data_IF_488537007967
#
_entry.id   IF_488537007967
#
_cell.length_a   1.000
_cell.length_b   1.000
_cell.length_c   1.000
_cell.angle_alpha   90.00
_cell.angle_beta   90.00
_cell.angle_gamma   90.00
#
_symmetry.space_group_name_H-M   'P 1'
#
loop_
_entity.id
_entity.type
_entity.pdbx_description
1 polymer ?
#
# COMPACT_ATOMS: atom_id res chain seq x y z
N UNK A 1 -6.46 2.16 -5.37
CA UNK A 1 -7.10 2.21 -4.45
C UNK A 1 -8.78 2.36 -4.72
N UNK A 2 -9.09 2.86 -6.08
CA UNK A 2 -10.44 2.71 -6.65
C UNK A 2 -10.39 1.74 -7.78
N UNK A 3 -9.16 1.98 -8.91
CA UNK A 3 -8.47 0.99 -9.53
C UNK A 3 -7.58 0.27 -8.61
N UNK A 4 -7.76 -1.24 -8.12
CA UNK A 4 -6.84 -1.86 -7.28
C UNK A 4 -5.82 -2.56 -8.13
N UNK A 5 -6.24 -3.40 -9.26
CA UNK A 5 -5.16 -3.64 -10.64
C UNK A 5 -4.54 -2.97 -10.59
N UNK A 6 -4.79 -1.76 -11.05
CA UNK A 6 -3.56 -0.50 -11.16
C UNK A 6 -2.72 -0.47 -9.73
N UNK A 7 -3.50 -0.47 -8.89
CA UNK A 7 -2.69 -0.26 -7.31
C UNK A 7 -1.91 -1.50 -7.18
N UNK A 8 -1.91 -2.83 -7.56
CA UNK A 8 -1.36 -3.94 -7.57
C UNK A 8 -0.06 -3.79 -8.91
N UNK A 9 -0.32 -3.31 -9.89
CA UNK A 9 0.95 -2.79 -10.92
C UNK A 9 1.60 -1.48 -10.05
N UNK A 10 1.06 -1.00 -9.98
CA UNK A 10 2.60 0.07 -8.90
C UNK A 10 2.74 -0.02 -8.37
N UNK A 11 2.76 -1.69 -7.35
CA UNK A 11 3.77 -1.77 -6.91
C UNK A 11 4.44 -3.15 -6.96
N UNK A 12 4.21 -3.69 -8.34
CA UNK A 12 5.14 -4.79 -9.09
C UNK A 12 5.79 -4.44 -10.49
N UNK A 13 5.52 -3.27 -10.79
CA UNK A 13 6.03 -2.71 -12.25
C UNK A 13 7.03 -1.77 -11.99
N UNK A 14 8.08 -1.74 -12.66
CA UNK A 14 9.11 -0.72 -12.35
C UNK A 14 8.74 0.92 -12.42
N UNK A 15 9.35 1.46 -11.00
CA UNK A 15 9.31 2.84 -10.77
C UNK A 15 10.13 3.65 -12.08
N UNK A 16 9.16 5.08 -12.78
CA UNK A 16 10.11 5.78 -13.23
C UNK A 16 11.07 7.19 -12.00
N UNK A 17 11.84 6.91 -11.47
CA UNK A 17 12.71 7.67 -10.85
C UNK A 17 12.77 9.05 -11.57
N UNK A 18 11.98 9.92 -11.63
CA UNK A 18 12.11 11.28 -12.38
C UNK A 18 11.18 12.53 -11.86
N UNK A 19 11.39 13.79 -11.90
CA UNK A 19 11.19 14.69 -11.00
C UNK A 19 10.62 16.06 -12.11
N UNK A 20 9.76 16.38 -12.14
CA UNK A 20 9.79 18.07 -13.12
C UNK A 20 10.06 18.90 -12.27
N UNK A 21 10.15 18.82 -10.77
CA UNK A 21 10.47 19.97 -9.66
C UNK A 21 9.55 19.57 -8.39
N UNK A 22 9.85 20.14 -6.71
CA UNK A 22 9.76 19.58 -5.84
C UNK A 22 7.97 19.20 -5.21
N UNK A 23 7.19 19.63 -6.50
CA UNK A 23 5.68 18.98 -6.36
C UNK A 23 5.49 17.83 -6.77
N UNK A 24 6.42 16.95 -8.01
CA UNK A 24 6.44 16.00 -8.52
C UNK A 24 7.07 14.80 -7.38
N UNK A 25 5.99 13.80 -7.14
CA UNK A 25 6.30 12.80 -6.54
C UNK A 25 6.66 11.58 -7.38
N UNK A 26 6.49 11.74 -8.88
CA UNK A 26 6.54 10.30 -9.25
C UNK A 26 7.62 9.21 -8.65
N UNK A 27 8.63 9.85 -8.59
CA UNK A 27 9.84 9.07 -8.28
C UNK A 27 9.73 8.40 -7.12
N UNK A 28 8.73 8.96 -6.55
CA UNK A 28 8.07 7.94 -5.52
C UNK A 28 6.89 6.48 -5.62
N UNK A 29 6.58 6.72 -6.79
CA UNK A 29 5.64 5.67 -7.20
C UNK A 29 4.75 5.90 -6.49
N UNK A 30 3.93 4.52 -5.91
CA UNK A 30 2.49 5.03 -5.08
C UNK A 30 3.04 4.67 -3.65
N UNK A 31 3.98 5.62 -3.49
CA UNK A 31 4.34 6.03 -2.11
C UNK A 31 4.66 7.23 -1.98
N UNK A 32 4.42 7.73 0.10
CA UNK A 32 4.39 8.82 0.05
C UNK A 32 6.47 8.39 0.70
N UNK A 33 6.89 9.90 0.50
CA UNK A 33 8.20 9.74 1.58
C UNK A 33 7.94 9.03 3.07
N UNK A 34 7.16 9.59 3.75
CA UNK A 34 6.56 9.36 5.15
C UNK A 34 6.22 8.03 5.06
N UNK A 35 5.70 7.25 4.06
CA UNK A 35 5.20 5.17 3.43
C UNK A 35 6.13 4.88 4.13
N UNK A 36 7.64 5.22 3.27
CA UNK A 36 8.68 4.47 2.82
C UNK A 36 10.01 4.63 4.18
N UNK A 37 9.82 5.82 4.75
CA UNK A 37 10.56 6.00 5.96
C UNK A 37 10.07 5.28 7.13
N UNK A 38 8.67 4.70 7.13
CA UNK A 38 8.00 4.56 8.22
C UNK A 38 7.52 3.08 8.00
N UNK A 39 7.34 2.77 7.30
CA UNK A 39 6.76 1.40 6.70
C UNK A 39 5.29 1.49 6.87
N UNK A 40 4.94 2.42 6.45
CA UNK A 40 3.61 2.84 7.32
C UNK A 40 2.52 2.30 5.52
N UNK A 41 0.96 1.87 6.12
CA UNK A 41 0.18 1.29 4.91
C UNK A 41 0.50 0.03 4.25
N UNK A 42 1.10 -1.16 5.23
CA UNK A 42 1.54 -2.05 4.00
C UNK A 42 0.87 -2.82 4.52
N UNK A 43 0.27 -3.00 5.51
CA UNK A 43 -1.11 -3.61 5.92
C UNK A 43 -2.02 -3.68 4.60
N UNK A 44 -2.67 -2.63 3.85
CA UNK A 44 -3.32 -2.80 2.06
C UNK A 44 -2.27 -3.05 1.26
N UNK A 45 -1.34 -2.79 1.23
CA UNK A 45 -0.21 -2.75 0.31
C UNK A 45 -0.18 -4.40 0.34
N UNK A 46 0.29 -5.03 0.96
CA UNK A 46 0.26 -6.71 1.55
C UNK A 46 -0.73 -7.19 0.62
N UNK A 47 -2.18 -6.90 1.26
CA UNK A 47 -3.40 -7.50 1.15
C UNK A 47 -3.50 -7.44 -0.38
N UNK A 48 -3.08 -6.27 -1.41
CA UNK A 48 -3.39 -6.39 -2.80
C UNK A 48 -2.58 -6.84 -3.35
N UNK A 49 -1.25 -7.12 -2.64
CA UNK A 49 -0.25 -8.30 -3.61
C UNK A 49 -0.65 -9.61 -3.02
N UNK A 50 -1.17 -10.24 -2.30
CA UNK A 50 -1.74 -11.32 -1.90
C UNK A 50 -3.27 -11.73 -2.89
N UNK A 51 -3.84 -10.16 -3.08
CA UNK A 51 -5.20 -10.50 -3.65
C UNK A 51 -5.02 -10.80 -5.14
N UNK A 52 -3.88 -9.99 -5.90
CA UNK A 52 -3.47 -10.00 -6.87
C UNK A 52 -3.00 -11.50 -7.67
N UNK A 53 -2.10 -12.01 -6.71
CA UNK A 53 -1.21 -13.49 -6.40
C UNK A 53 -2.47 -14.76 -6.33
N UNK A 54 -3.65 -14.47 -5.68
CA UNK A 54 -4.51 -15.77 -5.50
C UNK A 54 -5.52 -15.30 -6.50
N UNK A 55 -5.59 -14.39 -7.13
CA UNK A 55 -7.11 -14.46 -8.08
C UNK A 55 -6.95 -13.62 -9.29
N UNK A 56 -5.50 -13.64 -9.77
CA UNK A 56 -5.05 -12.58 -11.21
C UNK A 56 -4.38 -13.21 -12.02
N UNK A 57 -4.38 -13.39 -13.40
CA UNK A 57 -2.92 -13.81 -14.16
C UNK A 57 -2.30 -12.68 -14.60
N UNK A 58 -1.09 -12.61 -14.84
CA UNK A 58 -0.22 -11.34 -15.13
C UNK A 58 -0.74 -10.45 -15.87
N UNK A 59 -1.97 -10.38 -16.80
CA UNK A 59 -2.65 -9.75 -18.03
C UNK A 59 -3.82 -8.67 -16.90
N UNK A 60 -4.06 -9.17 -15.73
CA UNK A 60 -5.33 -8.72 -14.93
C UNK A 60 -6.45 -9.66 -15.05
N UNK A 61 -6.68 -10.76 -15.68
CA UNK A 61 -7.71 -11.38 -16.12
C UNK A 61 -7.81 -12.90 -14.64
N UNK A 62 -8.93 -12.87 -14.30
CA UNK A 62 -9.56 -13.88 -13.20
C UNK A 62 -8.82 -15.06 -13.48
N UNK A 63 -7.98 -15.62 -12.71
CA UNK A 63 -7.52 -17.56 -12.66
C UNK A 63 -9.21 -17.92 -12.37
N UNK A 64 -9.36 -19.27 -12.96
CA UNK A 64 -10.36 -20.06 -12.73
C UNK A 64 -9.75 -20.96 -11.81
N UNK A 65 -10.78 -21.80 -10.77
CA UNK A 65 -10.40 -22.47 -9.47
C UNK A 65 -10.62 -22.10 -8.07
N UNK A 66 -10.30 -22.45 -7.51
CA UNK A 66 -10.25 -22.48 -5.90
C UNK A 66 -9.09 -21.55 -5.71
N UNK A 67 -9.14 -20.34 -5.48
CA UNK A 67 -7.67 -19.53 -5.39
C UNK A 67 -7.23 -19.70 -3.97
N UNK A 68 -7.83 -20.65 -2.92
CA UNK A 68 -7.23 -21.91 -2.12
C UNK A 68 -6.23 -22.52 -2.03
N UNK A 69 -6.01 -23.07 -3.95
CA UNK A 69 -4.79 -24.24 -4.05
C UNK A 69 -3.58 -23.05 -4.10
N UNK A 70 -3.79 -21.66 -4.25
CA UNK A 70 -2.65 -20.83 -4.59
C UNK A 70 -2.11 -19.97 -3.51
N UNK A 71 -2.51 -20.53 -2.32
CA UNK A 71 -2.23 -19.82 -0.80
C UNK A 71 -0.42 -19.94 -0.88
N UNK A 72 -0.07 -21.06 -0.96
CA UNK A 72 1.30 -21.20 -1.35
C UNK A 72 2.30 -20.22 -1.90
N UNK A 73 1.05 -20.27 -3.23
CA UNK A 73 2.15 -19.07 -4.50
C UNK A 73 1.86 -17.97 -4.00
N UNK A 74 1.38 -17.12 -3.03
CA UNK A 74 0.65 -15.94 -2.85
C UNK A 74 1.67 -16.07 -1.25
N UNK A 75 1.70 -16.77 -0.76
CA UNK A 75 2.74 -16.34 0.58
C UNK A 75 4.43 -16.25 0.24
N UNK A 76 4.91 -17.04 -1.26
CA UNK A 76 5.83 -17.48 -1.85
C UNK A 76 5.99 -15.77 -2.56
N UNK A 77 5.04 -15.00 -3.35
CA UNK A 77 5.13 -13.77 -4.03
C UNK A 77 5.35 -12.53 -3.01
N UNK A 78 4.58 -12.86 -1.64
CA UNK A 78 4.41 -11.67 -0.53
C UNK A 78 6.32 -12.06 0.16
N UNK A 79 6.58 -13.15 0.18
CA UNK A 79 8.15 -13.61 0.83
C UNK A 79 9.36 -12.35 -0.60
N UNK A 80 9.02 -12.64 -1.53
CA UNK A 80 9.81 -12.54 -2.96
C UNK A 80 9.53 -10.83 -3.05
N UNK A 81 8.29 -10.46 -2.65
CA UNK A 81 8.09 -8.91 -2.70
C UNK A 81 9.04 -7.89 -1.57
N UNK A 82 8.82 -8.44 -0.56
CA UNK A 82 9.88 -8.16 0.83
C UNK A 82 10.98 -8.99 0.65
N UNK A 83 11.79 -9.29 -0.28
CA UNK A 83 13.19 -10.28 -0.16
C UNK A 83 14.21 -9.01 0.33
N UNK A 84 15.09 -9.61 1.00
CA UNK A 84 16.41 -8.55 1.60
C UNK A 84 17.21 -9.65 1.69
N UNK A 85 18.87 -9.72 1.05
CA UNK A 85 19.73 -10.45 0.75
C UNK A 85 20.43 -10.63 2.39
N UNK A 86 20.00 -12.01 2.76
CA UNK A 86 21.25 -12.00 4.61
C UNK A 86 22.70 -11.84 4.44
N UNK A 87 22.55 -11.05 5.94
CA UNK A 87 24.23 -10.63 6.21
C UNK A 87 25.36 -11.72 5.91
N UNK A 88 25.94 -11.61 4.93
CA UNK A 88 27.13 -12.73 5.39
C UNK A 88 28.01 -12.94 6.41
N UNK A 89 27.48 -14.65 6.76
CA UNK A 89 28.54 -15.15 7.93
C UNK A 89 27.60 -15.60 8.63
N UNK A 90 26.19 -15.51 9.04
CA UNK A 90 25.56 -16.32 10.27
C UNK A 90 24.58 -17.29 9.75
N UNK A 91 24.68 -18.47 9.68
CA UNK A 91 24.15 -19.74 9.85
C UNK A 91 23.02 -19.29 10.64
N UNK A 92 21.69 -19.87 9.80
CA UNK A 92 20.60 -19.96 10.26
C UNK A 92 20.32 -20.98 10.19
N UNK A 93 19.37 -21.86 11.21
CA UNK A 93 18.57 -23.25 11.29
C UNK A 93 17.81 -23.55 10.59
N UNK A 94 17.32 -24.33 10.00
CA UNK A 94 16.10 -24.19 8.70
C UNK A 94 14.79 -23.92 9.45
N UNK A 95 14.85 -24.21 10.53
CA UNK A 95 13.26 -23.92 11.05
C UNK A 95 13.23 -21.68 11.37
N UNK A 96 14.32 -21.52 11.58
CA UNK A 96 14.69 -19.96 11.25
C UNK A 96 13.94 -19.17 10.04
N UNK A 97 12.95 -18.19 10.08
CA UNK A 97 12.37 -17.48 9.14
C UNK A 97 13.55 -16.89 8.66
N UNK A 98 13.77 -16.88 7.13
CA UNK A 98 14.72 -16.31 5.94
C UNK A 98 13.99 -14.96 5.47
N UNK A 99 14.72 -14.21 5.49
CA UNK A 99 14.88 -12.90 4.46
C UNK A 99 15.08 -12.62 3.28
N UNK A 100 16.22 -13.78 3.38
CA UNK A 100 16.44 -13.72 1.37
C UNK A 100 15.92 -14.75 0.67
N UNK A 101 15.59 -14.04 0.22
CA UNK A 101 14.00 -15.05 -1.24
C UNK A 101 15.17 -15.60 -2.23
N UNK A 102 16.26 -15.23 -2.72
CA UNK A 102 16.70 -15.23 -3.81
C UNK A 102 16.34 -16.37 -4.63
N UNK A 103 15.99 -17.87 -4.39
CA UNK A 103 15.51 -18.84 -4.64
C UNK A 103 14.19 -18.77 -5.59
N UNK A 104 13.57 -17.64 -5.04
CA UNK A 104 11.84 -17.47 -5.84
C UNK A 104 12.43 -16.68 -7.12
N UNK A 105 12.70 -16.03 -7.18
CA UNK A 105 13.69 -15.18 -8.72
C UNK A 105 13.02 -15.74 -9.99
N UNK A 106 13.14 -17.35 -9.90
CA UNK A 106 12.38 -17.83 -11.10
C UNK A 106 11.00 -17.32 -11.33
N UNK A 107 10.52 -18.05 -10.53
CA UNK A 107 8.89 -18.02 -10.32
C UNK A 107 8.87 -16.20 -10.25
N UNK A 108 9.04 -15.47 -9.40
CA UNK A 108 8.77 -14.15 -9.20
C UNK A 108 9.95 -12.96 -9.79
N UNK A 109 10.11 -13.11 -11.32
CA UNK A 109 11.58 -12.35 -11.64
C UNK A 109 11.38 -10.81 -11.39
N UNK A 110 9.94 -10.31 -11.63
CA UNK A 110 9.75 -9.15 -11.22
C UNK A 110 9.23 -8.74 -9.43
N UNK A 111 8.90 -9.83 -9.08
CA UNK A 111 9.19 -9.37 -7.47
C UNK A 111 10.72 -9.58 -6.47
N UNK A 112 11.34 -10.29 -7.37
CA UNK A 112 12.71 -10.87 -6.32
C UNK A 112 13.51 -10.41 -7.45
N UNK A 113 14.94 -10.14 -7.68
CA UNK A 113 16.04 -10.37 -8.29
C UNK A 113 16.79 -11.91 -8.29
N UNK A 114 17.97 -11.95 -8.97
CA UNK A 114 18.93 -12.98 -8.57
C UNK A 114 19.79 -12.63 -7.81
N UNK A 115 20.07 -11.82 -6.79
CA UNK A 115 20.37 -11.44 -5.88
C UNK A 115 19.92 -11.25 -4.38
N UNK A 116 18.44 -11.55 -4.72
CA UNK A 116 17.79 -11.49 -3.25
C UNK A 116 17.14 -10.65 -3.27
N UNK A 117 17.24 -9.25 -3.99
CA UNK A 117 16.86 -8.17 -3.25
C UNK A 117 15.30 -8.24 -4.01
N UNK A 118 13.87 -7.91 -3.05
CA UNK A 118 12.83 -7.65 -3.22
C UNK A 118 12.63 -6.52 -3.74
N UNK A 119 11.41 -6.50 -4.34
CA UNK A 119 10.65 -5.39 -4.82
C UNK A 119 10.67 -3.77 -4.30
N UNK A 120 10.24 -3.97 -3.43
CA UNK A 120 10.45 -2.87 -1.94
C UNK A 120 11.42 -2.40 -1.78
N UNK A 121 12.32 -3.37 -1.05
CA UNK A 121 13.84 -3.32 -1.21
C UNK A 121 14.66 -2.02 -2.42
N UNK A 122 14.53 -2.74 -3.29
CA UNK A 122 15.20 -2.16 -4.76
C UNK A 122 14.27 -0.72 -4.94
N UNK A 123 13.23 -0.54 -4.34
CA UNK A 123 12.18 0.41 -5.00
C UNK A 123 12.49 1.47 -3.41
N UNK A 124 12.57 0.79 -2.43
CA UNK A 124 13.11 2.05 -1.57
C UNK A 124 14.55 2.58 -1.69
N UNK A 125 15.49 1.33 -2.07
CA UNK A 125 17.26 2.11 -2.25
C UNK A 125 17.29 3.11 -3.67
N UNK A 126 16.53 2.65 -4.63
CA UNK A 126 16.32 3.69 -5.44
C UNK A 126 15.62 5.28 -5.36
N UNK A 127 14.90 4.87 -4.68
CA UNK A 127 13.87 6.43 -3.75
C UNK A 127 15.51 7.09 -3.15
N UNK A 128 15.84 6.74 -2.31
CA UNK A 128 16.44 7.05 -1.34
C UNK A 128 17.91 7.46 -2.25
N UNK A 129 18.43 7.01 -3.37
CA UNK A 129 19.57 7.74 -3.90
C UNK A 129 19.02 8.55 -4.64
N UNK A 130 17.64 8.45 -5.43
CA UNK A 130 17.34 9.63 -6.37
C UNK A 130 17.34 11.03 -5.43
N UNK A 131 16.83 11.22 -4.16
CA UNK A 131 16.58 12.03 -3.26
C UNK A 131 17.73 12.78 -3.44
N UNK A 132 18.33 11.64 -2.46
CA UNK A 132 19.96 12.10 -2.20
C UNK A 132 20.78 12.83 -3.76
N UNK A 133 20.65 12.26 -4.63
CA UNK A 133 20.93 12.65 -6.29
C UNK A 133 20.72 14.02 -6.60
N UNK A 134 19.64 14.31 -6.42
CA UNK A 134 18.33 15.37 -7.08
C UNK A 134 18.17 16.39 -5.95
N UNK A 135 19.14 17.02 -4.98
CA UNK A 135 18.04 17.84 -3.72
C UNK A 135 17.58 18.84 -4.46
N UNK A 136 17.67 19.44 -5.46
CA UNK A 136 17.20 20.64 -5.61
C UNK A 136 15.46 20.75 -6.25
N UNK A 137 15.55 18.85 -6.76
CA UNK A 137 14.18 18.19 -7.23
C UNK A 137 13.30 17.98 -5.97
N UNK A 138 13.76 17.79 -5.10
CA UNK A 138 13.03 17.09 -3.63
C UNK A 138 12.79 18.25 -2.72
N UNK A 139 11.99 18.19 -2.16
CA UNK A 139 11.97 18.25 -0.60
C UNK A 139 13.54 18.50 0.13
N UNK A 140 13.51 19.52 0.65
CA UNK A 140 15.09 19.53 1.69
C UNK A 140 15.17 18.72 2.40
N UNK A 141 14.27 18.33 3.07
CA UNK A 141 13.89 17.52 4.54
C UNK A 141 14.41 16.28 3.69
N UNK A 142 13.78 15.64 2.70
CA UNK A 142 13.86 14.38 2.03
C UNK A 142 15.58 14.43 1.70
N UNK A 143 15.58 15.20 0.84
CA UNK A 143 17.40 14.73 0.63
C UNK A 143 17.99 14.80 1.71
N UNK A 144 17.91 15.72 2.74
CA UNK A 144 18.69 15.63 4.07
C UNK A 144 18.60 14.29 4.61
N UNK A 145 17.61 13.06 4.72
CA UNK A 145 17.23 12.35 5.53
C UNK A 145 18.08 10.92 4.47
N UNK A 146 17.76 11.17 3.29
CA UNK A 146 17.51 9.88 2.36
C UNK A 146 19.07 9.18 3.06
N UNK A 147 19.95 10.07 2.72
CA UNK A 147 21.52 8.81 2.96
C UNK A 147 21.58 8.29 4.47
N UNK A 148 20.56 8.74 5.24
CA UNK A 148 21.09 8.19 6.98
C UNK A 148 19.59 6.65 6.82
N UNK A 149 18.29 7.12 5.84
CA UNK A 149 17.37 5.87 6.02
C UNK A 149 17.91 4.69 5.27
N UNK A 150 18.64 5.05 3.64
CA UNK A 150 19.08 3.78 2.99
C UNK A 150 20.30 3.18 3.73
N UNK A 151 21.36 3.63 4.64
CA UNK A 151 21.81 2.70 5.35
C UNK A 151 21.37 2.21 6.76
N UNK A 152 20.37 2.45 7.08
CA UNK A 152 19.18 2.41 8.12
C UNK A 152 18.22 0.58 7.62
N UNK A 153 17.90 1.31 6.62
CA UNK A 153 16.58 0.05 6.03
C UNK A 153 17.51 -1.20 6.18
N UNK A 154 18.43 -1.55 5.46
CA UNK A 154 18.34 -2.96 5.72
C UNK A 154 18.51 -3.71 7.43
N UNK A 155 18.26 -2.88 7.78
CA UNK A 155 18.11 -3.14 9.63
C UNK A 155 17.05 -3.91 9.94
N UNK A 156 15.96 -2.38 10.05
CA UNK A 156 14.75 -2.37 10.19
C UNK A 156 14.13 -3.05 9.15
N UNK A 157 13.68 -3.07 8.23
CA UNK A 157 13.21 -4.06 7.14
C UNK A 157 13.55 -5.28 7.27
N UNK A 158 14.54 -5.92 7.96
CA UNK A 158 14.69 -6.97 8.22
C UNK A 158 13.80 -8.07 9.05
N UNK A 159 14.30 -6.45 10.45
CA UNK A 159 12.93 -7.04 11.72
C UNK A 159 11.67 -6.85 11.03
N UNK A 160 11.05 -6.21 10.14
CA UNK A 160 9.61 -6.03 9.44
C UNK A 160 9.77 -7.84 8.98
N UNK A 161 10.39 -8.05 8.09
CA UNK A 161 10.01 -9.17 7.57
C UNK A 161 9.85 -10.79 8.01
N UNK A 162 10.76 -10.53 9.10
CA UNK A 162 10.76 -11.59 10.23
C UNK A 162 9.69 -11.93 10.85
N UNK A 163 9.19 -10.59 11.55
CA UNK A 163 7.61 -10.37 11.76
C UNK A 163 6.46 -10.74 10.84
N UNK A 164 6.98 -10.36 9.88
CA UNK A 164 5.23 -10.63 8.60
C UNK A 164 5.23 -12.78 8.67
N UNK A 165 6.49 -13.13 9.26
CA UNK A 165 6.22 -14.80 8.56
C UNK A 165 5.89 -15.24 9.95
N UNK A 166 6.00 -14.73 10.98
CA UNK A 166 5.17 -15.12 12.24
C UNK A 166 4.17 -15.29 12.01
N UNK A 167 4.04 -16.96 12.70
CA UNK A 167 2.96 -17.90 12.49
C UNK A 167 1.95 -17.20 13.43
N UNK A 168 0.51 -17.35 13.09
CA UNK A 168 -0.76 -16.64 14.06
C UNK A 168 -0.73 -17.21 15.40
N UNK A 169 -0.22 -18.49 15.49
CA UNK A 169 -0.58 -19.19 17.21
C UNK A 169 0.26 -19.48 17.67
N UNK A 170 2.14 -18.34 17.12
CA UNK A 170 3.35 -18.76 18.19
C UNK A 170 3.40 -18.19 19.44
N UNK A 171 3.80 -18.64 19.89
CA UNK A 171 3.91 -17.97 21.78
C UNK A 171 5.18 -17.07 21.56
N UNK A 172 6.07 -16.54 20.83
CA UNK A 172 6.71 -15.80 20.73
C UNK A 172 6.15 -14.28 20.25
N UNK A 173 4.55 -14.53 19.55
CA UNK A 173 4.29 -13.39 19.30
C UNK A 173 3.43 -12.17 20.37
N UNK A 174 4.45 -10.81 20.07
CA UNK A 174 3.89 -9.58 20.58
C UNK A 174 2.89 -9.33 20.27
N UNK A 175 1.94 -8.85 20.93
CA UNK A 175 0.60 -8.21 21.11
C UNK A 175 0.70 -6.73 20.20
N UNK A 176 1.78 -6.05 20.52
CA UNK A 176 2.08 -5.21 18.98
C UNK A 176 2.23 -5.46 17.04
N UNK A 177 2.74 -6.76 17.42
CA UNK A 177 2.58 -7.09 15.76
C UNK A 177 1.01 -7.44 15.23
N UNK A 178 1.27 -6.07 14.38
CA UNK A 178 -0.29 -5.76 13.47
C UNK A 178 -0.44 -6.55 12.69
N UNK A 179 0.85 -7.21 11.49
CA UNK A 179 0.95 -7.50 9.96
C UNK A 179 1.93 -8.84 10.13
N UNK A 180 1.02 -9.64 9.30
CA UNK A 180 1.43 -11.26 9.11
C UNK A 180 1.05 -11.60 8.05
N UNK A 181 1.97 -12.53 7.24
CA UNK A 181 1.15 -12.79 5.59
C UNK A 181 0.05 -13.56 5.71
N UNK A 182 -0.08 -14.60 7.00
CA UNK A 182 -1.33 -15.18 6.95
C UNK A 182 -2.32 -14.91 6.93
N UNK A 183 -2.78 -13.50 7.77
CA UNK A 183 -3.64 -12.73 8.39
C UNK A 183 -4.03 -11.92 6.77
N UNK A 184 -2.83 -11.56 6.01
CA UNK A 184 -2.91 -10.62 4.92
C UNK A 184 -3.61 -11.61 3.84
N UNK A 185 -3.22 -13.12 3.56
CA UNK A 185 -3.72 -13.69 2.33
C UNK A 185 -5.37 -14.30 3.18
N UNK A 186 -5.29 -14.46 4.80
CA UNK A 186 -7.36 -14.50 5.09
C UNK A 186 -7.80 -12.91 4.39
N UNK A 187 -7.52 -11.97 5.03
CA UNK A 187 -8.10 -10.63 4.63
C UNK A 187 -8.10 -10.43 2.84
N UNK A 188 -7.10 -11.47 2.18
CA UNK A 188 -7.39 -11.09 0.75
C UNK A 188 -8.28 -12.08 -0.03
N UNK A 189 -8.41 -13.15 1.07
CA UNK A 189 -9.64 -14.28 0.28
C UNK A 189 -10.79 -14.00 0.75
N UNK A 190 -11.18 -13.21 1.37
CA UNK A 190 -12.42 -12.25 2.29
C UNK A 190 -13.16 -11.88 1.67
N UNK A 191 -11.75 -10.69 0.90
CA UNK A 191 -12.22 -9.52 0.15
C UNK A 191 -12.27 -9.80 -1.42
N UNK A 192 -11.76 -11.32 -2.15
CA UNK A 192 -11.96 -11.31 -3.35
C UNK A 192 -10.35 -11.01 -4.41
N UNK A 193 -11.31 -10.68 -5.51
CA UNK A 193 -10.38 -10.43 -6.43
C UNK A 193 -10.13 -8.91 -6.82
N UNK A 194 -8.88 -8.29 -7.27
CA UNK A 194 -8.57 -6.76 -7.12
C UNK A 194 -10.03 -6.17 -8.59
N UNK A 195 -10.60 -4.89 -8.22
CA UNK A 195 -11.03 -4.39 -9.04
C UNK A 195 -10.44 -3.36 -9.89
N UNK A 196 -10.51 -4.14 -11.23
CA UNK A 196 -10.28 -3.81 -12.91
C UNK A 196 -10.59 -2.21 -12.95
N UNK A 197 -11.55 -1.56 -12.62
CA UNK A 197 -12.33 -0.82 -13.26
C UNK A 197 -12.36 0.73 -12.34
N UNK A 198 -12.28 2.22 -12.23
CA UNK A 198 -12.38 2.68 -11.50
C UNK A 198 -13.93 3.13 -11.14
N UNK A 199 -14.48 3.08 -10.65
CA UNK A 199 -15.96 3.63 -9.43
C UNK A 199 -16.51 4.76 -10.04
N UNK A 200 -16.84 4.96 -11.47
CA UNK A 200 -17.92 6.06 -11.94
C UNK A 200 -18.60 7.01 -11.00
N UNK A 201 -18.57 7.92 -10.78
CA UNK A 201 -19.67 8.79 -9.77
C UNK A 201 -20.65 9.46 -11.05
N UNK A 202 -22.06 9.15 -10.99
CA UNK A 202 -22.68 10.18 -11.37
C UNK A 202 -22.31 11.69 -11.88
N UNK A 203 -22.80 11.90 -12.81
CA UNK A 203 -22.40 13.49 -13.07
C UNK A 203 -22.76 14.37 -11.97
N UNK A 204 -24.03 13.99 -11.63
CA UNK A 204 -24.48 15.00 -11.14
C UNK A 204 -24.48 15.16 -9.60
N UNK A 205 -24.04 13.72 -9.19
CA UNK A 205 -23.32 13.92 -7.82
C UNK A 205 -22.32 14.33 -7.97
N UNK A 206 -21.26 13.86 -9.30
CA UNK A 206 -20.05 14.89 -9.20
C UNK A 206 -20.06 16.44 -9.05
N UNK A 207 -20.99 17.03 -9.95
CA UNK A 207 -21.34 18.44 -9.76
C UNK A 207 -21.59 18.73 -8.69
N UNK A 208 -22.46 18.53 -7.57
CA UNK A 208 -23.06 18.62 -6.27
C UNK A 208 -21.72 18.83 -5.48
N UNK A 209 -20.74 17.54 -5.59
CA UNK A 209 -19.92 17.49 -4.44
C UNK A 209 -18.78 18.89 -4.63
N UNK A 210 -19.10 19.21 -6.18
CA UNK A 210 -17.99 20.22 -6.41
C UNK A 210 -18.41 21.51 -5.66
N UNK A 211 -19.83 21.73 -5.70
CA UNK A 211 -20.44 22.84 -5.08
C UNK A 211 -20.18 23.08 -3.52
N UNK A 212 -20.05 21.96 -2.82
CA UNK A 212 -19.94 21.91 -1.40
C UNK A 212 -18.53 21.47 -1.10
N UNK A 213 -17.60 21.79 -2.24
CA UNK A 213 -16.58 21.20 -1.98
C UNK A 213 -15.27 22.62 -1.55
N UNK A 214 -14.68 23.15 -0.39
CA UNK A 214 -13.63 23.42 0.30
C UNK A 214 -12.93 23.63 -0.86
N UNK A 215 -12.35 25.54 -0.69
CA UNK A 215 -11.82 26.09 -1.50
C UNK A 215 -10.15 25.32 -2.00
N UNK A 216 -10.46 25.34 -0.77
CA UNK A 216 -8.53 24.46 -0.28
C UNK A 216 -8.17 23.10 -0.30
N UNK A 217 -9.26 22.55 -0.94
CA UNK A 217 -9.21 21.12 -1.11
C UNK A 217 -9.76 20.47 -2.32
N UNK A 218 -8.66 19.41 -3.00
CA UNK A 218 -8.70 19.45 -4.68
C UNK A 218 -9.94 18.81 -5.01
N UNK A 219 -9.99 19.03 -6.27
CA UNK A 219 -11.34 18.99 -6.97
C UNK A 219 -11.56 17.15 -6.88
N UNK A 220 -10.52 16.77 -6.59
CA UNK A 220 -10.62 15.13 -6.81
C UNK A 220 -10.97 14.08 -5.35
N UNK A 221 -10.64 15.24 -4.31
CA UNK A 221 -10.40 14.66 -2.54
C UNK A 221 -11.97 13.75 -2.74
N UNK A 222 -12.91 14.97 -2.83
CA UNK A 222 -14.22 14.42 -2.25
C UNK A 222 -15.07 13.64 -3.32
N UNK A 223 -15.14 13.14 -4.61
CA UNK A 223 -14.91 11.76 -5.56
C UNK A 223 -14.82 11.29 -5.20
N UNK A 224 -13.58 11.33 -4.76
CA UNK A 224 -12.48 9.70 -4.56
C UNK A 224 -12.92 9.24 -3.43
N UNK A 225 -13.30 10.03 -2.22
CA UNK A 225 -13.64 9.44 -1.27
C UNK A 225 -15.09 8.25 -0.97
N UNK A 226 -16.11 9.37 -1.87
CA UNK A 226 -17.23 9.14 -2.17
C UNK A 226 -17.64 7.78 -2.90
N UNK A 227 -16.68 7.40 -4.13
CA UNK A 227 -16.49 6.40 -4.40
C UNK A 227 -15.63 5.58 -4.11
N UNK A 228 -14.75 5.53 -3.16
CA UNK A 228 -14.36 5.15 -2.46
C UNK A 228 -15.15 4.41 -1.04
N UNK A 229 -16.54 4.96 -0.43
CA UNK A 229 -17.40 4.52 0.41
C UNK A 229 -18.22 3.47 -0.49
N UNK A 230 -19.04 3.86 -1.74
CA UNK A 230 -19.49 3.20 -2.30
C UNK A 230 -19.20 1.83 -2.53
N UNK A 231 -17.85 1.89 -2.62
CA UNK A 231 -16.98 0.40 -3.34
C UNK A 231 -16.53 -0.13 -2.51
N UNK A 232 -16.64 -0.01 -0.93
CA UNK A 232 -15.78 -1.00 0.48
C UNK A 232 -17.26 -0.82 1.40
N UNK A 233 -18.46 -0.45 1.41
CA UNK A 233 -19.36 -0.21 2.27
C UNK A 233 -19.47 -1.57 2.65
N UNK A 234 -19.59 -2.34 4.12
CA UNK A 234 -20.29 -3.12 4.34
C UNK A 234 -21.64 -3.56 4.34
N UNK A 235 -22.54 -4.39 4.12
CA UNK A 235 -23.50 -4.86 3.94
C UNK A 235 -24.10 -4.58 5.66
N UNK A 236 -23.66 -4.42 6.79
CA UNK A 236 -24.19 -4.53 8.35
C UNK A 236 -23.84 -3.44 8.76
N UNK A 237 -23.08 -2.23 8.49
CA UNK A 237 -22.48 -0.98 8.24
C UNK A 237 -22.36 0.00 7.47
N UNK A 238 -23.42 1.51 8.25
CA UNK A 238 -23.06 2.28 7.36
C UNK A 238 -21.46 2.96 7.41
N UNK A 239 -20.13 2.42 8.11
CA UNK A 239 -19.15 3.00 8.26
C UNK A 239 -18.40 2.24 7.44
N UNK A 240 -17.09 2.70 6.94
CA UNK A 240 -15.91 2.32 6.24
C UNK A 240 -14.79 3.03 6.67
N UNK A 241 -14.18 1.86 7.00
CA UNK A 241 -12.28 2.00 7.46
C UNK A 241 -12.16 3.02 6.15
N UNK A 242 -11.08 4.47 6.98
CA UNK A 242 -10.36 5.13 6.01
C UNK A 242 -9.27 5.00 6.40
N UNK A 243 -8.31 4.34 5.19
CA UNK A 243 -6.70 3.98 4.95
C UNK A 243 -5.94 4.94 4.82
N UNK A 244 -5.93 6.22 5.70
CA UNK A 244 -5.47 7.66 5.34
C UNK A 244 -4.27 7.43 4.59
N UNK A 245 -3.40 6.57 5.18
CA UNK A 245 -1.97 6.60 4.49
C UNK A 245 -2.23 5.98 3.66
N UNK A 246 -2.80 5.06 2.90
CA UNK A 246 -2.90 4.63 1.51
C UNK A 246 -3.75 5.65 0.64
N UNK A 247 -4.36 6.37 1.26
CA UNK A 247 -4.89 7.60 0.51
C UNK A 247 -3.77 8.75 0.44
N UNK A 248 -2.84 8.82 1.02
CA UNK A 248 -1.91 10.17 0.89
C UNK A 248 -0.62 9.18 -0.02
N UNK A 249 -0.53 8.06 0.18
CA UNK A 249 0.07 7.29 -0.89
C UNK A 249 -0.46 7.52 -2.38
N UNK A 250 -1.79 7.31 -2.40
CA UNK A 250 -2.58 7.57 -3.66
C UNK A 250 -2.73 8.65 -4.37
N UNK A 251 -2.73 9.95 -3.88
CA UNK A 251 -2.55 11.76 -3.97
C UNK A 251 -0.59 11.82 -3.59
N UNK A 252 0.29 11.01 -4.14
CA UNK A 252 1.82 10.92 -3.73
C UNK A 252 2.09 12.02 -2.80
N UNK A 253 1.76 12.86 -1.56
CA UNK A 253 1.70 13.48 -0.39
C UNK A 253 0.95 13.54 1.05
N UNK A 254 1.51 13.33 1.44
CA UNK A 254 0.50 13.59 3.10
C UNK A 254 -0.42 14.63 3.31
N UNK A 255 -0.73 15.32 2.18
CA UNK A 255 -1.93 16.70 2.49
C UNK A 255 -3.25 16.72 2.77
N UNK A 256 -3.59 15.19 2.19
CA UNK A 256 -4.74 13.91 2.10
C UNK A 256 -5.30 13.84 4.09
N UNK A 257 -4.31 13.32 4.62
CA UNK A 257 -4.26 12.94 6.19
C UNK A 257 -4.04 14.02 7.01
N UNK A 258 -3.06 15.15 6.94
CA UNK A 258 -2.52 16.28 7.28
C UNK A 258 -3.63 17.66 7.69
N UNK A 259 -4.25 17.45 6.58
CA UNK A 259 -4.71 19.06 5.66
C UNK A 259 -6.12 18.83 5.46
N UNK A 260 -6.57 17.58 4.48
CA UNK A 260 -7.42 18.09 3.73
C UNK A 260 -8.70 17.17 4.56
N UNK A 261 -8.75 16.49 5.10
CA UNK A 261 -8.92 15.58 6.86
C UNK A 261 -9.95 16.60 6.97
N UNK A 262 -9.38 17.25 7.30
CA UNK A 262 -10.08 18.04 8.74
C UNK A 262 -10.76 19.85 7.89
N UNK A 263 -10.93 19.39 6.56
CA UNK A 263 -11.72 20.52 5.71
C UNK A 263 -12.93 19.85 5.32
N UNK A 264 -12.66 18.45 5.12
CA UNK A 264 -14.15 17.84 4.47
C UNK A 264 -15.83 18.05 4.86
N UNK A 265 -16.40 18.57 4.04
CA UNK A 265 -17.60 19.20 4.59
C UNK A 265 -18.35 18.16 5.40
N UNK A 266 -18.92 18.47 6.41
CA UNK A 266 -19.63 17.23 7.23
C UNK A 266 -21.21 17.32 7.15
N UNK A 267 -21.62 18.44 6.11
CA UNK A 267 -22.24 18.17 5.19
C UNK A 267 -22.65 16.71 4.55
N UNK A 268 -21.47 16.54 3.82
CA UNK A 268 -20.99 14.99 3.17
C UNK A 268 -20.30 13.86 3.46
N UNK A 269 -19.83 14.35 4.65
CA UNK A 269 -19.03 13.09 5.57
C UNK A 269 -18.86 13.45 6.92
N UNK A 270 -19.47 12.45 7.34
CA UNK A 270 -18.88 12.61 9.10
C UNK A 270 -17.95 11.25 9.29
N UNK A 271 -17.16 11.55 9.92
CA UNK A 271 -15.71 11.16 10.45
C UNK A 271 -15.88 10.67 11.88
N UNK A 272 -15.27 8.99 12.08
CA UNK A 272 -15.18 8.97 13.58
C UNK A 272 -13.31 8.75 13.61
N UNK A 273 -12.77 8.84 14.67
CA UNK A 273 -11.35 8.33 15.31
C UNK A 273 -11.82 7.82 16.40
N UNK A 274 -10.92 6.64 16.65
CA UNK A 274 -11.06 6.14 17.87
C UNK A 274 -10.29 4.94 17.95
N UNK A 275 -9.66 4.67 18.80
CA UNK A 275 -8.35 3.91 19.20
C UNK A 275 -7.34 3.51 17.80
N UNK A 276 -7.26 4.61 17.10
CA UNK A 276 -6.14 4.60 15.92
C UNK A 276 -6.72 4.25 14.69
N UNK A 277 -8.05 3.46 14.76
CA UNK A 277 -8.51 3.27 13.40
C UNK A 277 -9.46 4.49 13.01
N UNK A 278 -9.45 5.08 11.95
CA UNK A 278 -10.47 6.30 11.25
C UNK A 278 -11.39 5.53 10.61
N UNK A 279 -12.75 5.45 10.74
CA UNK A 279 -13.64 5.59 9.46
C UNK A 279 -14.62 6.65 9.33
N UNK A 280 -15.38 6.69 8.09
CA UNK A 280 -16.59 7.30 7.90
C UNK A 280 -17.69 7.33 7.45
N UNK A 281 -18.42 7.80 7.03
CA UNK A 281 -19.67 6.95 6.21
C UNK A 281 -20.12 8.56 5.44
N UNK A 282 -20.53 8.23 4.61
CA UNK A 282 -21.44 9.62 3.58
C UNK A 282 -22.78 9.52 3.76
N UNK A 283 -23.07 10.84 3.86
CA UNK A 283 -24.94 11.01 4.15
C UNK A 283 -25.69 10.61 2.73
N UNK A 284 -26.17 10.15 2.95
CA UNK A 284 -27.57 9.61 2.50
C UNK A 284 -27.81 10.58 0.86
N UNK A 285 -28.08 11.70 1.28
CA UNK A 285 -28.13 12.67 0.26
C UNK A 285 -27.06 12.68 -0.60
N UNK A 286 -26.02 12.34 -0.63
CA UNK A 286 -24.98 12.13 -1.84
C UNK A 286 -24.61 10.66 -1.91
N UNK A 287 -25.27 9.29 -1.92
CA UNK A 287 -25.21 8.26 -2.28
C UNK A 287 -26.17 8.44 -3.87
N UNK A 288 -25.39 7.53 -4.24
CA UNK A 288 -26.58 7.21 -5.77
C UNK A 288 -27.85 6.65 -5.25
N UNK A 289 -29.02 7.51 -5.98
CA UNK A 289 -30.04 6.85 -5.62
C UNK A 289 -30.37 5.43 -6.69
#
# INVERSE_FOLDING_TARGET
>A
MLNEWQEFLDYTEPVAYRASGKKDTAWLGRFTFEALRDFSGMNRILTILARGLLFHAPDGTLLPGDPRERIGFAYDGLCAWCSIPERRGTPREEWQHRTDFAPLHEQFPKLVDAEGWGWFSRHFHRAMQFALAHPDLVHKNYAASAGKLDKLFGHEWRSKVLQYQTESLSTLTEGAWTIRFDDMIADALELGPLRCTDPELPAELAERLEQIRPEKVPSNILPTLVAYYLANRPEDSDWVVLPVTNFDCYFGNTNFGRKYLNQLPQEVIERSNSFGISRYRVREEYLPK
#
